data_IF_893267886033
#
_entry.id   IF_893267886033
#
_cell.length_a   1.000
_cell.length_b   1.000
_cell.length_c   1.000
_cell.angle_alpha   90.00
_cell.angle_beta   90.00
_cell.angle_gamma   90.00
#
_symmetry.space_group_name_H-M   'P 1'
#
loop_
_entity.id
_entity.type
_entity.pdbx_description
1 polymer ?
#
# COMPACT_ATOMS: atom_id res chain seq x y z
N UNK A 1 -4.25 32.15 -66.66
CA UNK A 1 -3.54 31.45 -65.39
C UNK A 1 -2.93 30.08 -65.26
N UNK A 2 -2.92 29.25 -65.72
CA UNK A 2 -2.47 27.70 -65.34
C UNK A 2 -0.75 28.17 -66.59
N UNK A 3 -1.22 28.46 -67.75
CA UNK A 3 0.00 28.40 -68.71
C UNK A 3 0.80 29.59 -67.97
N UNK A 4 -0.12 31.05 -67.19
CA UNK A 4 1.46 31.65 -67.13
C UNK A 4 2.39 31.56 -65.50
N UNK A 5 1.75 30.48 -65.31
CA UNK A 5 2.18 29.83 -63.85
C UNK A 5 3.42 29.16 -64.70
N UNK A 6 3.14 28.22 -65.40
CA UNK A 6 4.53 27.23 -66.20
C UNK A 6 5.26 28.37 -66.90
N UNK A 7 4.91 29.08 -67.55
CA UNK A 7 5.62 30.34 -68.67
C UNK A 7 6.63 31.15 -67.45
N UNK A 8 6.25 31.25 -66.17
CA UNK A 8 7.17 31.86 -65.21
C UNK A 8 7.93 30.76 -64.35
N UNK A 9 7.54 29.41 -64.07
CA UNK A 9 8.09 28.42 -63.85
C UNK A 9 9.67 27.88 -64.54
N UNK A 10 9.15 27.92 -66.05
CA UNK A 10 10.04 28.12 -66.65
C UNK A 10 11.03 29.07 -67.26
N UNK A 11 10.87 30.48 -67.33
CA UNK A 11 11.34 31.50 -66.78
C UNK A 11 12.67 31.18 -65.38
N UNK A 12 12.42 31.11 -65.07
CA UNK A 12 12.88 30.78 -63.93
C UNK A 12 14.33 29.89 -63.60
N UNK A 13 13.33 28.41 -64.16
CA UNK A 13 14.53 27.24 -64.42
C UNK A 13 15.35 28.08 -65.14
N UNK A 14 15.26 28.93 -66.23
CA UNK A 14 16.66 28.91 -67.48
C UNK A 14 17.21 30.52 -66.73
N UNK A 15 16.77 30.65 -65.63
CA UNK A 15 18.01 31.38 -65.26
C UNK A 15 19.54 31.59 -65.33
N UNK A 16 20.20 32.10 -65.81
CA UNK A 16 21.65 32.12 -65.60
C UNK A 16 22.33 32.07 -63.97
N UNK A 17 22.75 30.62 -63.57
CA UNK A 17 22.76 30.49 -61.46
C UNK A 17 21.56 29.83 -61.44
N UNK A 18 20.61 29.53 -61.92
CA UNK A 18 19.10 28.87 -61.09
C UNK A 18 20.20 27.79 -60.46
N UNK A 19 20.20 25.98 -62.03
CA UNK A 19 20.94 25.51 -61.43
C UNK A 19 21.75 25.34 -60.59
N UNK A 20 23.03 25.78 -60.89
CA UNK A 20 24.49 25.92 -59.42
C UNK A 20 23.55 26.66 -58.17
N UNK A 21 22.34 27.26 -57.81
CA UNK A 21 21.94 27.57 -57.11
C UNK A 21 21.16 26.17 -56.21
N UNK A 22 20.51 26.54 -56.90
CA UNK A 22 19.49 24.57 -56.87
C UNK A 22 20.81 23.44 -56.49
N UNK A 23 21.72 23.51 -57.25
CA UNK A 23 22.96 22.37 -56.54
C UNK A 23 23.80 22.38 -55.48
N UNK A 24 23.98 23.71 -55.54
CA UNK A 24 24.45 24.46 -54.01
C UNK A 24 23.30 24.39 -52.93
N UNK A 25 22.33 24.79 -52.99
CA UNK A 25 21.01 24.35 -52.09
C UNK A 25 21.34 22.75 -52.15
N UNK A 26 20.98 21.87 -52.57
CA UNK A 26 20.84 20.74 -52.25
C UNK A 26 22.32 20.28 -51.60
N UNK A 27 23.39 20.37 -52.17
CA UNK A 27 24.54 20.13 -51.52
C UNK A 27 24.79 20.54 -50.32
N UNK A 28 24.43 21.60 -49.71
CA UNK A 28 24.43 22.38 -48.62
C UNK A 28 23.28 21.81 -47.58
N UNK A 29 21.98 21.39 -47.68
CA UNK A 29 21.25 20.61 -47.50
C UNK A 29 21.72 19.36 -46.85
N UNK A 30 22.46 18.85 -47.58
CA UNK A 30 23.30 17.27 -47.58
C UNK A 30 24.06 17.02 -46.50
N UNK A 31 24.93 18.20 -46.65
CA UNK A 31 26.04 18.36 -45.58
C UNK A 31 25.62 18.74 -44.42
N UNK A 32 24.42 19.81 -44.36
CA UNK A 32 23.95 19.71 -43.14
C UNK A 32 23.21 18.62 -42.14
N UNK A 33 22.43 18.02 -42.84
CA UNK A 33 21.56 17.16 -42.88
C UNK A 33 22.21 16.27 -41.81
N UNK A 34 23.98 15.67 -42.73
CA UNK A 34 24.56 14.35 -41.64
C UNK A 34 24.36 14.21 -40.63
N UNK A 35 25.46 15.89 -39.75
CA UNK A 35 25.47 16.19 -38.23
C UNK A 35 24.54 16.17 -37.87
N UNK A 36 22.88 16.64 -38.11
CA UNK A 36 22.14 17.08 -37.30
C UNK A 36 21.36 15.57 -37.59
N UNK A 37 21.29 14.59 -38.41
CA UNK A 37 20.79 13.54 -37.87
C UNK A 37 21.55 12.44 -37.00
N UNK A 38 23.23 12.17 -36.74
CA UNK A 38 23.91 12.15 -35.76
C UNK A 38 23.75 12.46 -34.85
N UNK A 39 23.32 13.78 -34.24
CA UNK A 39 23.18 14.82 -32.92
C UNK A 39 21.78 14.06 -32.75
N UNK A 40 20.70 14.24 -33.52
CA UNK A 40 19.55 13.91 -32.86
C UNK A 40 19.49 12.31 -32.58
N UNK A 41 20.06 11.77 -33.28
CA UNK A 41 19.95 10.10 -32.99
C UNK A 41 20.57 9.80 -32.03
N UNK A 42 21.60 10.70 -31.68
CA UNK A 42 22.59 10.27 -29.98
C UNK A 42 21.30 11.31 -28.84
N UNK A 43 20.59 12.02 -29.19
CA UNK A 43 19.76 12.56 -28.25
C UNK A 43 18.73 11.92 -28.07
N UNK A 44 17.93 11.43 -28.62
CA UNK A 44 17.09 9.80 -28.69
C UNK A 44 16.99 8.71 -28.13
N UNK A 45 18.65 8.17 -28.22
CA UNK A 45 19.18 7.42 -27.70
C UNK A 45 19.15 7.13 -25.69
N UNK A 46 19.76 9.03 -25.82
CA UNK A 46 19.74 9.23 -24.42
C UNK A 46 18.90 9.33 -23.38
N UNK A 47 17.62 10.33 -24.11
CA UNK A 47 16.02 10.08 -23.75
C UNK A 47 15.73 8.92 -23.55
N UNK A 48 15.64 7.54 -24.19
CA UNK A 48 15.38 6.52 -23.98
C UNK A 48 15.90 5.82 -22.95
N UNK A 49 16.92 6.28 -22.85
CA UNK A 49 17.70 5.28 -21.07
C UNK A 49 17.54 6.41 -20.51
N UNK A 50 17.23 7.94 -20.62
CA UNK A 50 17.12 8.61 -19.10
C UNK A 50 15.64 8.17 -19.03
N UNK A 51 14.47 8.09 -20.22
CA UNK A 51 13.00 7.49 -19.69
C UNK A 51 13.13 5.81 -18.99
N UNK A 52 14.32 4.96 -19.50
CA UNK A 52 14.44 3.39 -18.84
C UNK A 52 14.67 3.95 -17.51
N UNK A 53 15.68 4.67 -17.36
CA UNK A 53 16.03 4.74 -16.10
C UNK A 53 15.27 5.40 -14.98
N UNK A 54 14.88 6.35 -15.05
CA UNK A 54 13.42 7.07 -14.43
C UNK A 54 11.89 5.96 -14.02
N UNK A 55 12.04 5.36 -15.09
CA UNK A 55 10.74 4.28 -15.39
C UNK A 55 11.39 3.29 -14.13
N UNK A 56 12.83 2.48 -14.56
CA UNK A 56 13.13 1.63 -13.24
C UNK A 56 13.45 2.19 -11.65
N UNK A 57 13.36 3.71 -12.03
CA UNK A 57 13.46 4.18 -10.11
C UNK A 57 12.16 4.50 -9.66
N UNK A 58 11.20 4.37 -10.79
CA UNK A 58 9.81 5.10 -10.11
C UNK A 58 9.34 3.79 -9.88
N UNK A 59 9.56 2.25 -10.30
CA UNK A 59 9.12 0.99 -10.12
C UNK A 59 10.15 0.41 -8.49
N UNK A 60 10.95 0.82 -8.64
CA UNK A 60 12.14 0.25 -7.37
C UNK A 60 11.18 1.56 -6.32
N UNK A 61 10.98 2.71 -6.56
CA UNK A 61 10.35 3.46 -5.17
C UNK A 61 9.03 3.09 -4.64
N UNK A 62 7.80 2.69 -5.85
CA UNK A 62 7.09 1.57 -5.69
C UNK A 62 6.75 0.33 -4.75
N UNK A 63 7.77 -0.54 -5.10
CA UNK A 63 8.09 -1.78 -4.19
C UNK A 63 8.64 -1.31 -2.70
N UNK A 64 9.62 0.16 -2.50
CA UNK A 64 9.87 0.38 -1.35
C UNK A 64 8.75 0.90 -0.28
N UNK A 65 7.97 1.66 -1.35
CA UNK A 65 6.56 2.28 -0.64
C UNK A 65 5.74 0.70 -0.16
N UNK A 66 5.55 -0.14 -1.08
CA UNK A 66 4.30 -1.27 -0.64
C UNK A 66 5.29 -1.96 0.43
N UNK A 67 6.49 -2.20 0.59
CA UNK A 67 7.08 -3.17 1.37
C UNK A 67 6.88 -1.95 2.59
N UNK A 68 6.85 -0.90 2.98
CA UNK A 68 7.07 -0.29 4.12
C UNK A 68 5.16 -0.27 4.32
N UNK A 69 4.55 0.02 3.47
CA UNK A 69 2.80 0.24 3.89
C UNK A 69 2.82 -1.62 4.28
N UNK A 70 2.92 -2.61 4.02
CA UNK A 70 3.18 -3.66 4.41
C UNK A 70 3.83 -4.09 5.96
N UNK A 71 4.46 -3.62 6.11
CA UNK A 71 5.42 -3.45 7.63
C UNK A 71 4.62 -2.60 8.29
N UNK A 72 4.20 -1.75 7.94
CA UNK A 72 3.23 -0.86 9.14
C UNK A 72 1.97 -2.01 9.54
N UNK A 73 1.24 -2.10 8.43
CA UNK A 73 0.14 -3.28 8.59
C UNK A 73 0.15 -4.22 9.60
N UNK A 74 1.71 -5.10 9.42
CA UNK A 74 1.87 -6.13 10.46
C UNK A 74 1.78 -5.60 11.67
N UNK A 75 2.58 -4.48 12.17
CA UNK A 75 3.37 -4.01 12.83
C UNK A 75 1.85 -3.20 13.64
N UNK A 76 1.13 -3.09 13.07
CA UNK A 76 -0.33 -2.65 14.23
C UNK A 76 -1.25 -3.96 13.96
N UNK A 77 -1.60 -5.15 13.39
CA UNK A 77 -1.88 -6.06 13.89
C UNK A 77 -1.90 -7.04 14.66
N UNK A 78 -0.02 -6.37 14.89
CA UNK A 78 0.74 -7.62 15.79
C UNK A 78 0.55 -6.58 16.80
N UNK A 79 0.67 -5.70 17.36
CA UNK A 79 0.28 -4.65 18.38
C UNK A 79 -0.80 -4.63 19.11
N UNK A 80 -1.80 -4.83 18.22
CA UNK A 80 -3.38 -4.80 18.63
C UNK A 80 -3.62 -6.16 18.79
N UNK A 81 -3.34 -7.49 18.62
CA UNK A 81 -3.04 -8.83 18.92
C UNK A 81 -2.24 -8.78 20.05
N UNK A 82 -0.78 -8.41 20.49
CA UNK A 82 -0.40 -8.59 21.25
C UNK A 82 -1.37 -7.78 22.35
N UNK A 83 -1.88 -6.42 22.23
CA UNK A 83 -2.47 -6.15 23.58
C UNK A 83 -3.68 -6.78 23.81
N UNK A 84 -4.21 -7.36 22.94
CA UNK A 84 -5.37 -8.60 23.71
C UNK A 84 -5.33 -9.49 24.56
N UNK A 85 -3.70 -10.59 24.01
CA UNK A 85 -3.42 -11.43 24.72
C UNK A 85 -2.41 -10.94 26.08
N UNK A 86 -2.06 -9.88 26.32
CA UNK A 86 -1.34 -9.28 27.45
C UNK A 86 -2.78 -8.55 28.30
N UNK A 87 -4.01 -8.48 27.67
CA UNK A 87 -4.59 -7.80 28.75
C UNK A 87 -5.38 -9.26 29.66
N UNK A 88 -5.41 -10.46 28.22
CA UNK A 88 -5.95 -11.63 28.74
C UNK A 88 -4.82 -11.94 29.69
N UNK A 89 -3.37 -12.11 29.63
CA UNK A 89 -2.38 -12.74 30.35
C UNK A 89 -2.41 -12.27 32.00
N UNK A 90 -2.43 -10.94 32.13
CA UNK A 90 -2.40 -10.08 33.09
C UNK A 90 -3.91 -10.97 34.26
N UNK A 91 -4.81 -11.34 33.85
CA UNK A 91 -5.69 -12.15 34.57
C UNK A 91 -5.63 -13.66 34.14
N UNK A 92 -4.98 -14.20 34.10
CA UNK A 92 -5.10 -15.90 33.91
C UNK A 92 -5.08 -16.55 35.47
N UNK A 93 -4.33 -15.66 35.93
CA UNK A 93 -4.53 -16.20 37.70
C UNK A 93 -5.97 -16.26 38.49
N UNK A 94 -6.93 -15.17 38.09
CA UNK A 94 -7.92 -15.44 38.94
C UNK A 94 -8.96 -16.29 38.11
N UNK A 95 -8.67 -17.91 37.77
CA UNK A 95 -9.52 -18.76 37.61
C UNK A 95 -10.73 -18.00 37.36
N UNK A 96 -11.26 -17.88 35.77
CA UNK A 96 -12.41 -17.49 35.27
C UNK A 96 -13.58 -16.71 35.85
N UNK A 97 -13.48 -16.14 37.31
CA UNK A 97 -13.98 -14.81 37.90
C UNK A 97 -14.20 -13.98 37.10
N UNK A 98 -13.39 -13.19 36.22
CA UNK A 98 -14.08 -12.30 35.25
C UNK A 98 -13.96 -12.61 34.18
N UNK A 99 -15.33 -11.62 33.75
CA UNK A 99 -15.74 -12.04 31.85
C UNK A 99 -14.69 -11.08 30.92
N UNK A 100 -14.51 -11.30 30.09
CA UNK A 100 -14.08 -11.03 29.00
C UNK A 100 -14.29 -9.42 28.76
N UNK A 101 -15.06 -8.69 29.05
CA UNK A 101 -15.65 -7.36 28.77
C UNK A 101 -14.91 -6.06 30.10
N UNK A 102 -14.45 -7.14 31.04
CA UNK A 102 -13.96 -6.50 32.19
C UNK A 102 -12.19 -6.53 32.21
N UNK A 103 -11.82 -7.45 31.37
CA UNK A 103 -10.18 -7.82 31.44
C UNK A 103 -9.75 -7.12 30.10
N UNK A 104 -10.77 -6.84 29.28
CA UNK A 104 -10.33 -6.20 27.58
C UNK A 104 -9.93 -4.77 27.91
N UNK A 105 -8.73 -4.24 27.95
CA UNK A 105 -8.72 -2.36 28.10
C UNK A 105 -9.00 -2.21 26.43
N UNK A 106 -9.56 -1.30 26.39
CA UNK A 106 -9.62 0.03 25.07
C UNK A 106 -8.32 0.65 24.68
N UNK A 107 -8.01 0.00 23.27
CA UNK A 107 -6.98 0.88 22.97
C UNK A 107 -6.95 2.38 22.75
N UNK A 108 -5.54 2.57 23.29
CA UNK A 108 -5.75 4.76 23.87
C UNK A 108 -5.73 4.91 22.39
N UNK A 109 -5.02 5.01 21.45
CA UNK A 109 -4.87 5.18 19.91
C UNK A 109 -4.99 4.00 18.99
N UNK A 110 -5.95 3.76 18.03
CA UNK A 110 -6.46 3.38 17.04
C UNK A 110 -5.50 3.70 15.59
N UNK A 111 -4.87 2.77 15.12
CA UNK A 111 -3.87 3.39 14.41
C UNK A 111 -4.76 4.02 13.05
N UNK A 112 -4.57 4.56 11.82
CA UNK A 112 -4.86 5.37 11.18
C UNK A 112 -5.19 3.99 9.66
N UNK A 113 -6.31 3.69 8.70
CA UNK A 113 -6.32 2.90 7.95
C UNK A 113 -5.19 3.00 6.90
N UNK A 114 -4.21 2.09 6.13
CA UNK A 114 -3.17 2.06 5.13
C UNK A 114 -4.18 1.52 4.28
N UNK A 115 -3.85 1.93 2.94
CA UNK A 115 -4.16 1.29 2.05
C UNK A 115 -3.07 1.20 1.00
N UNK A 116 -3.40 0.55 -0.13
CA UNK A 116 -2.44 -0.39 -1.06
C UNK A 116 -3.30 0.50 -2.25
N UNK A 117 -2.56 1.03 -2.99
CA UNK A 117 -2.60 1.78 -4.49
C UNK A 117 -2.76 0.91 -5.32
N UNK A 118 -3.50 1.27 -6.54
CA UNK A 118 -3.81 -0.11 -7.22
C UNK A 118 -2.77 0.02 -8.36
N UNK A 119 -1.48 1.10 -8.60
CA UNK A 119 -0.41 1.14 -9.06
C UNK A 119 -0.01 -0.11 -8.52
N UNK A 120 0.67 -0.06 -7.07
CA UNK A 120 1.48 -0.69 -6.04
C UNK A 120 1.15 -2.16 -6.29
N UNK A 121 -0.57 -2.09 -6.53
CA UNK A 121 -0.80 -3.95 -6.65
C UNK A 121 -1.34 -4.33 -8.42
N UNK A 122 -0.48 -3.14 -8.99
CA UNK A 122 -0.45 -3.96 -10.74
C UNK A 122 0.68 -3.79 -10.72
N UNK A 123 1.72 -3.92 -10.06
CA UNK A 123 2.84 -4.15 -10.13
C UNK A 123 3.39 -5.30 -9.63
N UNK A 124 2.72 -5.38 -8.48
CA UNK A 124 2.43 -7.24 -8.09
C UNK A 124 2.08 -7.86 -9.45
N UNK A 125 0.68 -7.48 -9.64
CA UNK A 125 0.38 -8.42 -10.85
C UNK A 125 1.14 -8.37 -11.76
N UNK A 126 2.18 -7.19 -12.07
CA UNK A 126 3.07 -7.47 -13.35
C UNK A 126 3.93 -8.19 -12.43
N UNK A 127 4.12 -8.74 -11.80
CA UNK A 127 5.47 -9.96 -11.52
C UNK A 127 5.05 -11.42 -11.60
N UNK A 128 3.14 -11.39 -12.32
CA UNK A 128 3.14 -12.78 -12.47
C UNK A 128 2.47 -13.27 -11.58
N UNK A 129 2.66 -13.13 -10.17
CA UNK A 129 2.76 -13.77 -9.39
C UNK A 129 1.35 -13.52 -8.20
N UNK A 130 0.26 -13.85 -8.99
CA UNK A 130 -1.15 -14.35 -8.33
C UNK A 130 -2.00 -14.65 -6.85
N UNK A 131 -0.99 -15.51 -6.07
CA UNK A 131 -0.80 -16.06 -4.55
C UNK A 131 -0.13 -15.04 -4.07
N UNK A 132 0.79 -14.66 -4.00
CA UNK A 132 1.23 -13.65 -3.53
C UNK A 132 0.31 -12.03 -3.55
N UNK A 133 -0.15 -11.70 -4.53
CA UNK A 133 -1.11 -10.70 -5.15
C UNK A 133 -2.04 -10.88 -4.13
N UNK A 134 -3.22 -11.82 -3.94
CA UNK A 134 -4.22 -11.96 -2.84
C UNK A 134 -3.45 -12.00 -1.84
N UNK A 135 -2.98 -12.65 -1.16
CA UNK A 135 -2.24 -12.65 0.35
C UNK A 135 -1.98 -11.11 0.55
N UNK A 136 -1.68 -9.98 -0.54
CA UNK A 136 -1.48 -8.89 0.04
C UNK A 136 -2.76 -8.26 0.05
N UNK A 137 -3.85 -8.10 -0.79
CA UNK A 137 -5.25 -7.74 -0.86
C UNK A 137 -6.11 -8.39 0.54
N UNK A 138 -5.53 -9.38 0.99
CA UNK A 138 -6.01 -9.77 1.74
C UNK A 138 -5.56 -9.38 3.11
N UNK A 139 -4.02 -8.95 3.14
CA UNK A 139 -3.96 -8.25 4.61
C UNK A 139 -4.43 -6.90 4.82
N UNK A 140 -4.56 -6.35 3.58
CA UNK A 140 -5.52 -5.17 3.88
C UNK A 140 -6.62 -5.09 4.31
N UNK A 141 -7.32 -5.94 3.77
CA UNK A 141 -8.41 -6.42 3.90
C UNK A 141 -8.66 -6.97 5.75
N UNK A 142 -8.22 -7.59 6.18
CA UNK A 142 -8.11 -7.97 7.46
C UNK A 142 -7.15 -7.05 8.12
N UNK A 143 -6.13 -6.07 7.68
CA UNK A 143 -5.78 -4.67 8.62
C UNK A 143 -7.54 -3.55 8.97
N UNK A 144 -8.18 -3.47 8.04
CA UNK A 144 -9.80 -3.10 7.44
C UNK A 144 -9.63 -3.60 8.95
N UNK A 145 -10.25 -5.16 8.91
CA UNK A 145 -11.38 -6.08 9.76
C UNK A 145 -10.73 -5.49 11.37
N UNK A 146 -9.48 -5.73 11.65
CA UNK A 146 -8.95 -5.75 12.66
C UNK A 146 -8.95 -3.94 13.52
N UNK A 147 -8.64 -2.79 12.84
CA UNK A 147 -9.09 -1.48 13.00
C UNK A 147 -10.93 -1.40 13.47
N UNK A 148 -11.74 -1.79 11.85
CA UNK A 148 -12.83 -1.77 12.60
C UNK A 148 -13.49 -2.50 13.93
N UNK A 149 -12.97 -3.39 14.17
CA UNK A 149 -12.70 -4.17 15.19
C UNK A 149 -12.63 -3.40 16.46
N UNK A 150 -11.58 -2.96 16.35
CA UNK A 150 -10.97 -2.17 17.77
C UNK A 150 -11.78 -1.05 17.64
N UNK A 151 -12.44 0.17 16.72
CA UNK A 151 -13.36 0.88 16.79
C UNK A 151 -14.66 0.81 17.29
N UNK A 152 -15.47 -0.28 16.93
CA UNK A 152 -16.68 -0.85 17.29
C UNK A 152 -16.69 -2.13 19.06
N UNK A 153 -15.45 -2.27 19.35
CA UNK A 153 -15.25 -2.84 20.86
C UNK A 153 -15.43 -0.86 21.66
N UNK A 154 -14.55 -0.40 20.97
CA UNK A 154 -14.76 0.84 21.66
C UNK A 154 -15.78 1.71 22.05
N UNK A 155 -16.92 2.03 20.97
CA UNK A 155 -18.27 2.23 21.39
C UNK A 155 -18.97 1.01 22.45
N UNK A 156 -18.96 -0.26 22.03
CA UNK A 156 -19.61 -1.03 22.84
C UNK A 156 -19.50 -0.78 23.99
N UNK A 157 -18.38 -0.64 24.46
CA UNK A 157 -17.70 -0.28 25.87
C UNK A 157 -18.08 0.87 26.25
N UNK A 158 -18.06 2.10 25.41
CA UNK A 158 -18.19 3.01 25.81
C UNK A 158 -20.15 3.35 26.22
N UNK A 159 -20.81 2.64 25.76
CA UNK A 159 -22.39 2.44 25.86
C UNK A 159 -22.44 1.31 27.00
N UNK A 160 -21.59 0.19 26.92
CA UNK A 160 -21.62 -0.32 27.97
C UNK A 160 -21.25 0.74 29.79
N UNK A 161 -20.42 0.95 30.00
CA UNK A 161 -20.21 1.84 30.70
C UNK A 161 -20.60 3.32 30.96
N UNK A 162 -21.58 3.39 29.83
CA UNK A 162 -21.98 4.73 30.39
C UNK A 162 -23.82 4.54 31.39
N UNK A 163 -23.99 3.16 30.90
CA UNK A 163 -25.01 2.54 31.66
C UNK A 163 -24.84 1.24 32.78
N UNK A 164 -23.80 1.11 33.45
CA UNK A 164 -23.39 0.82 34.55
C UNK A 164 -23.97 1.74 35.68
N UNK A 165 -24.08 1.45 36.78
CA UNK A 165 -24.11 2.10 38.15
C UNK A 165 -22.99 2.08 38.90
N UNK A 166 -22.73 3.25 39.44
CA UNK A 166 -21.19 3.98 39.93
C UNK A 166 -20.71 3.22 40.91
N UNK A 167 -19.60 3.13 40.68
CA UNK A 167 -18.74 2.38 41.31
C UNK A 167 -18.80 2.83 42.46
N UNK A 168 -19.17 2.25 43.57
CA UNK A 168 -19.24 2.89 45.28
C UNK A 168 -17.92 2.33 46.11
N UNK A 169 -17.33 1.78 45.58
CA UNK A 169 -15.61 1.79 45.83
C UNK A 169 -14.66 1.68 44.92
N UNK A 170 -14.03 2.68 44.19
CA UNK A 170 -12.92 2.64 42.98
C UNK A 170 -11.53 2.81 44.19
N UNK A 171 -11.01 1.84 44.57
CA UNK A 171 -9.43 1.99 44.85
C UNK A 171 -9.05 1.79 43.52
N UNK A 172 -7.76 2.49 42.98
CA UNK A 172 -7.53 3.32 41.64
C UNK A 172 -7.04 2.18 40.92
N UNK A 173 -7.31 0.88 41.09
CA UNK A 173 -6.39 -0.31 40.11
C UNK A 173 -7.91 -0.64 39.46
N UNK A 174 -8.78 -0.65 38.51
CA UNK A 174 -10.01 -1.36 37.97
C UNK A 174 -11.13 -1.28 39.21
N UNK A 175 -11.93 -0.46 39.10
CA UNK A 175 -13.70 -1.38 39.60
C UNK A 175 -14.04 -2.17 38.94
N UNK A 176 -13.67 -3.71 39.37
CA UNK A 176 -13.96 -4.73 39.50
C UNK A 176 -15.69 -4.76 39.56
N UNK A 177 -16.29 -4.97 38.93
CA UNK A 177 -17.81 -5.24 39.40
C UNK A 177 -17.93 -6.37 39.66
N UNK A 178 -17.67 -6.52 41.02
CA UNK A 178 -17.82 -7.74 42.06
C UNK A 178 -19.09 -8.38 42.25
N UNK A 179 -20.07 -7.60 41.65
CA UNK A 179 -22.00 -8.05 41.97
C UNK A 179 -22.76 -7.93 41.36
N UNK A 180 -22.40 -8.72 40.01
CA UNK A 180 -23.02 -9.04 38.74
C UNK A 180 -24.44 -9.37 38.97
N UNK A 181 -24.54 -9.75 40.52
CA UNK A 181 -25.99 -9.83 40.94
C UNK A 181 -27.24 -8.90 40.66
N UNK A 182 -26.26 -7.64 40.76
CA UNK A 182 -27.18 -6.12 41.09
C UNK A 182 -27.28 -5.61 39.47
N UNK A 183 -27.01 -6.35 38.39
CA UNK A 183 -26.96 -6.36 36.94
C UNK A 183 -28.35 -5.88 36.20
N UNK A 184 -28.84 -5.42 35.57
CA UNK A 184 -30.04 -5.31 34.78
C UNK A 184 -30.03 -6.43 33.53
N UNK A 185 -30.64 -7.37 33.49
CA UNK A 185 -31.09 -8.46 32.55
C UNK A 185 -30.24 -7.89 31.31
N UNK A 186 -31.38 -6.34 31.10
CA UNK A 186 -30.63 -6.03 29.37
C UNK A 186 -29.20 -5.62 29.70
N UNK A 187 -28.43 -5.36 30.64
CA UNK A 187 -27.26 -4.96 30.70
C UNK A 187 -26.45 -6.40 30.56
N UNK A 188 -26.87 -7.55 31.52
CA UNK A 188 -26.30 -8.91 31.29
C UNK A 188 -25.99 -9.21 30.03
N UNK A 189 -27.46 -9.13 28.77
CA UNK A 189 -27.48 -9.45 27.38
C UNK A 189 -25.98 -8.82 26.89
N UNK A 190 -26.37 -7.43 26.98
CA UNK A 190 -25.25 -6.67 26.13
C UNK A 190 -23.56 -7.24 26.62
N UNK A 191 -23.53 -7.35 28.25
CA UNK A 191 -21.87 -8.60 28.28
C UNK A 191 -21.95 -9.02 27.59
N UNK A 192 -22.83 -10.09 27.79
CA UNK A 192 -22.44 -11.13 26.90
C UNK A 192 -22.28 -11.47 25.57
N UNK A 193 -22.88 -10.50 24.97
CA UNK A 193 -23.04 -10.18 23.80
C UNK A 193 -21.83 -9.58 23.32
N UNK A 194 -20.90 -8.88 24.03
CA UNK A 194 -19.41 -8.13 24.17
C UNK A 194 -18.76 -9.31 24.31
N UNK A 195 -19.12 -10.37 25.24
CA UNK A 195 -18.44 -11.02 25.29
C UNK A 195 -17.82 -12.18 24.04
N UNK A 196 -18.64 -12.68 23.74
CA UNK A 196 -18.94 -13.01 22.31
C UNK A 196 -17.76 -12.40 20.94
N UNK A 197 -17.50 -11.33 21.36
CA UNK A 197 -17.54 -10.22 20.19
C UNK A 197 -15.69 -10.42 20.50
N UNK A 198 -15.50 -10.27 21.52
CA UNK A 198 -14.09 -9.97 21.92
C UNK A 198 -13.49 -11.55 21.80
N UNK A 199 -14.38 -12.92 22.13
CA UNK A 199 -14.10 -14.34 21.27
C UNK A 199 -13.67 -14.40 20.16
N UNK A 200 -14.76 -13.64 19.30
CA UNK A 200 -14.01 -13.35 18.04
C UNK A 200 -13.13 -13.01 17.73
N UNK A 201 -13.14 -11.81 17.64
CA UNK A 201 -11.95 -10.54 17.37
C UNK A 201 -10.00 -11.33 18.18
N UNK A 202 -10.67 -11.86 19.47
CA UNK A 202 -9.38 -12.38 19.79
C UNK A 202 -8.66 -13.33 18.62
N UNK A 203 -9.53 -14.36 18.21
CA UNK A 203 -9.54 -15.95 17.54
C UNK A 203 -8.97 -15.11 16.40
N UNK A 204 -9.93 -14.10 15.72
CA UNK A 204 -9.18 -13.49 14.29
C UNK A 204 -7.98 -12.88 14.42
N UNK A 205 -7.67 -12.03 15.29
CA UNK A 205 -6.98 -11.41 15.38
C UNK A 205 -5.58 -12.28 15.77
N UNK A 206 -5.18 -13.45 16.39
CA UNK A 206 -4.03 -14.45 15.97
C UNK A 206 -3.95 -14.75 14.60
N UNK A 207 -5.00 -15.65 13.91
CA UNK A 207 -4.96 -15.60 12.69
C UNK A 207 -4.77 -14.35 11.99
N UNK A 208 -5.11 -13.57 12.33
CA UNK A 208 -4.42 -12.41 11.35
C UNK A 208 -2.90 -11.84 11.60
N UNK A 209 -2.67 -11.79 12.56
CA UNK A 209 -1.31 -11.86 12.51
C UNK A 209 -0.31 -12.60 12.54
N UNK A 210 -0.36 -13.89 12.32
CA UNK A 210 0.43 -15.05 11.80
C UNK A 210 0.35 -15.04 10.22
N UNK A 211 -0.54 -14.88 9.17
CA UNK A 211 -0.78 -14.92 8.14
C UNK A 211 -0.18 -13.67 7.62
N UNK A 212 -0.36 -11.84 8.54
CA UNK A 212 0.67 -10.98 8.15
C UNK A 212 1.56 -11.19 7.76
N UNK A 213 2.25 -11.93 8.70
CA UNK A 213 3.79 -12.21 8.94
C UNK A 213 4.45 -12.87 8.28
N UNK A 214 3.50 -13.72 7.77
CA UNK A 214 3.92 -15.11 6.07
C UNK A 214 3.88 -14.00 4.91
N UNK A 215 3.01 -13.59 5.06
CA UNK A 215 2.29 -12.91 3.95
C UNK A 215 3.57 -11.76 3.74
N UNK A 216 4.10 -11.02 4.41
CA UNK A 216 5.12 -9.97 4.76
C UNK A 216 6.60 -10.32 4.31
N UNK A 217 6.84 -11.96 5.13
CA UNK A 217 8.21 -12.70 4.79
C UNK A 217 8.10 -13.24 3.39
N UNK A 218 7.34 -13.88 2.81
CA UNK A 218 7.16 -14.67 1.26
C UNK A 218 7.54 -13.05 0.71
N UNK A 219 6.90 -11.54 0.33
CA UNK A 219 7.01 -10.97 -0.22
C UNK A 219 8.19 -10.21 -0.20
N UNK A 220 9.20 -10.32 0.84
CA UNK A 220 9.98 -9.63 0.92
C UNK A 220 11.02 -10.51 0.09
N UNK A 221 11.00 -11.22 0.15
CA UNK A 221 12.03 -12.65 -0.48
C UNK A 221 11.52 -12.63 -1.67
N UNK A 222 10.43 -12.62 -2.49
CA UNK A 222 10.13 -12.31 -3.98
C UNK A 222 10.56 -10.85 -4.22
N UNK A 223 10.54 -9.50 -3.63
CA UNK A 223 11.08 -8.62 -4.09
C UNK A 223 12.79 -8.60 -4.41
N UNK A 224 13.27 -9.20 -3.13
CA UNK A 224 14.41 -8.80 -3.34
C UNK A 224 15.05 -10.35 -4.62
N UNK A 225 14.74 -11.36 -4.37
CA UNK A 225 15.01 -12.41 -5.64
C UNK A 225 14.73 -11.69 -7.14
N UNK A 226 13.48 -10.91 -7.74
CA UNK A 226 13.58 -9.94 -8.52
C UNK A 226 14.25 -8.71 -8.53
N UNK A 227 14.97 -8.25 -7.50
CA UNK A 227 15.14 -7.26 -7.65
C UNK A 227 16.99 -7.59 -7.58
N UNK A 228 17.56 -8.89 -7.35
CA UNK A 228 19.01 -9.56 -7.47
C UNK A 228 18.81 -9.76 -9.09
N UNK A 229 18.07 -10.01 -9.75
CA UNK A 229 17.72 -10.45 -11.83
C UNK A 229 18.06 -9.10 -11.96
N UNK A 230 17.16 -8.17 -11.91
CA UNK A 230 17.25 -6.65 -12.55
C UNK A 230 18.87 -5.97 -11.94
N UNK A 231 19.64 -6.34 -10.88
CA UNK A 231 20.87 -5.87 -10.88
C UNK A 231 22.02 -6.40 -12.04
N UNK A 232 22.19 -7.90 -11.71
CA UNK A 232 22.57 -8.58 -12.37
C UNK A 232 22.51 -8.24 -13.90
N UNK A 233 21.13 -7.88 -14.28
CA UNK A 233 21.13 -7.89 -15.91
C UNK A 233 22.25 -6.66 -16.24
N UNK A 234 21.58 -5.57 -15.42
CA UNK A 234 22.03 -3.75 -15.85
C UNK A 234 23.89 -4.58 -15.46
N UNK A 235 24.21 -5.30 -15.06
CA UNK A 235 25.72 -4.95 -15.10
C UNK A 235 26.35 -6.09 -15.88
N UNK A 236 25.39 -6.79 -16.54
CA UNK A 236 26.18 -7.85 -18.02
C UNK A 236 25.94 -7.30 -19.47
N UNK A 237 25.11 -6.16 -19.51
CA UNK A 237 24.49 -5.31 -20.66
C UNK A 237 25.18 -3.91 -20.92
#
# INVERSE_FOLDING_TARGET
>A
MFEEILTFLYNIIKLPGFMPAVLGALTGAIVSFIPLYFIQNRAFKKDEKIRASEYNRSQQAMRKTLIIKLLKINADISNIHQHIEESFHHFSDFKGKIEPWGILKPLSLIPDKISISFDELGMLLGLGDFDRFQKVCNMEADHKFVLGAAKEYRKLREELFKNLPPLSNVDGTLGMYRDSNNVSPELKLKMEEINEFIGIWRKKSTKYATESKQTLDELIKLLESKLDIHQRKEFNS
#
